data_IF_026306111313
#
_entry.id   IF_026306111313
#
_cell.length_a   1.000
_cell.length_b   1.000
_cell.length_c   1.000
_cell.angle_alpha   90.00
_cell.angle_beta   90.00
_cell.angle_gamma   90.00
#
_symmetry.space_group_name_H-M   'P 1'
#
loop_
_entity.id
_entity.type
_entity.pdbx_description
1 polymer ?
#
# COMPACT_ATOMS: atom_id res chain seq x y z
N UNK A 1 12.32 25.32 12.46
CA UNK A 1 12.38 24.23 12.89
C UNK A 1 11.45 23.62 13.62
N UNK A 2 10.76 24.13 14.82
CA UNK A 2 10.03 23.32 15.92
C UNK A 2 9.09 23.06 15.59
N UNK A 3 8.07 23.63 14.08
CA UNK A 3 7.04 23.12 13.81
C UNK A 3 6.93 22.48 12.55
N UNK A 4 8.38 21.82 12.42
CA UNK A 4 7.98 20.43 11.26
C UNK A 4 8.43 19.59 11.94
N UNK A 5 9.39 19.35 12.91
CA UNK A 5 9.03 18.42 14.23
C UNK A 5 7.73 17.83 14.33
N UNK A 6 6.93 19.09 14.86
CA UNK A 6 5.56 18.68 15.57
C UNK A 6 4.59 18.30 14.24
N UNK A 7 4.48 19.03 13.47
CA UNK A 7 3.68 18.28 12.39
C UNK A 7 4.10 17.10 11.66
N UNK A 8 5.45 16.57 11.62
CA UNK A 8 5.78 15.30 11.56
C UNK A 8 5.44 14.37 12.78
N UNK A 9 5.61 14.74 13.76
CA UNK A 9 4.86 14.22 14.78
C UNK A 9 3.47 13.55 14.98
N UNK A 10 2.75 15.03 14.60
CA UNK A 10 1.22 14.74 13.75
C UNK A 10 1.06 13.29 12.60
N UNK A 11 2.06 13.41 12.04
CA UNK A 11 1.81 12.58 10.41
C UNK A 11 2.14 11.35 10.97
N UNK A 12 3.44 11.08 11.88
CA UNK A 12 3.48 10.06 12.11
C UNK A 12 2.37 8.94 12.96
N UNK A 13 1.74 10.05 13.94
CA UNK A 13 0.73 9.42 14.84
C UNK A 13 -0.55 9.28 13.89
N UNK A 14 -0.73 9.92 12.87
CA UNK A 14 -1.80 9.03 11.76
C UNK A 14 -1.29 7.56 10.62
N UNK A 15 -0.25 7.71 10.58
CA UNK A 15 0.21 6.69 9.70
C UNK A 15 0.22 5.32 10.96
N UNK A 16 0.69 5.76 12.01
CA UNK A 16 0.61 4.70 13.19
C UNK A 16 -0.78 3.64 12.87
N UNK A 17 -1.82 4.43 12.42
CA UNK A 17 -3.54 4.27 12.81
C UNK A 17 -3.92 3.19 11.28
N UNK A 18 -2.76 3.87 10.62
CA UNK A 18 -3.45 2.99 8.89
C UNK A 18 -2.82 1.25 9.28
N UNK A 19 -3.20 0.52 8.58
CA UNK A 19 -3.78 -1.18 8.61
C UNK A 19 -2.49 -1.16 8.03
N UNK A 20 -1.51 -2.40 8.44
CA UNK A 20 -0.40 -2.92 7.33
C UNK A 20 -0.63 -3.10 5.96
N UNK A 21 -0.16 -3.61 4.96
CA UNK A 21 -0.79 -3.48 3.34
C UNK A 21 -1.16 -5.16 3.11
N UNK A 22 -2.30 -4.95 2.45
CA UNK A 22 -2.55 -6.56 1.99
C UNK A 22 -1.53 -7.11 1.33
N UNK A 23 -0.67 -6.62 0.66
CA UNK A 23 -0.24 -7.29 -0.74
C UNK A 23 1.72 -7.34 0.38
N UNK A 24 1.95 -8.91 0.41
CA UNK A 24 3.46 -9.13 1.51
C UNK A 24 4.25 -8.66 0.79
N UNK A 25 4.23 -9.11 -0.65
CA UNK A 25 5.77 -9.14 -1.15
C UNK A 25 6.62 -7.58 -1.61
N UNK A 26 6.04 -6.61 -1.08
CA UNK A 26 6.42 -5.30 -1.44
C UNK A 26 6.46 -4.79 0.22
N UNK A 27 6.86 -3.41 0.48
CA UNK A 27 7.73 -2.87 1.87
C UNK A 27 5.88 -1.99 2.23
N UNK A 28 5.69 -2.25 2.92
CA UNK A 28 4.16 -1.52 3.43
C UNK A 28 4.27 -0.05 3.20
N UNK A 29 3.35 0.57 3.24
CA UNK A 29 2.91 2.16 3.16
C UNK A 29 3.49 2.49 4.21
N UNK A 30 2.71 1.71 5.23
CA UNK A 30 2.49 2.54 7.05
C UNK A 30 3.76 2.52 7.06
N UNK A 31 4.71 1.31 7.17
CA UNK A 31 5.74 1.44 7.64
C UNK A 31 7.07 2.32 6.98
N UNK A 32 7.05 2.08 5.64
CA UNK A 32 8.37 3.27 4.43
C UNK A 32 7.50 4.33 4.90
N UNK A 33 6.26 5.03 4.93
CA UNK A 33 5.79 6.39 5.65
C UNK A 33 6.77 6.79 6.91
N UNK A 34 6.28 6.20 7.54
CA UNK A 34 6.82 6.37 9.21
C UNK A 34 8.57 6.73 9.14
N UNK A 35 9.33 5.42 8.62
CA UNK A 35 10.49 5.67 8.70
C UNK A 35 10.87 6.85 8.08
N UNK A 36 10.72 7.48 6.81
CA UNK A 36 10.85 8.51 6.22
C UNK A 36 11.05 9.71 6.80
N UNK A 37 9.29 9.61 7.52
CA UNK A 37 9.40 11.36 8.53
C UNK A 37 9.93 11.10 9.69
N UNK A 38 9.92 9.98 9.87
CA UNK A 38 11.25 9.90 11.62
C UNK A 38 12.08 10.63 10.92
N UNK A 39 12.90 10.13 9.66
CA UNK A 39 13.96 10.75 9.31
C UNK A 39 14.20 11.76 9.31
N UNK A 40 13.00 12.31 8.43
CA UNK A 40 12.89 13.63 7.93
C UNK A 40 12.78 14.88 9.25
N UNK A 41 11.94 14.06 10.37
CA UNK A 41 11.57 14.73 11.65
C UNK A 41 12.85 15.05 13.43
N UNK A 42 14.11 14.20 12.57
CA UNK A 42 14.78 13.64 13.05
C UNK A 42 14.01 13.18 14.76
N UNK A 43 13.01 12.51 14.08
CA UNK A 43 12.64 11.72 15.58
C UNK A 43 12.97 9.74 15.53
N UNK A 44 12.88 9.20 16.43
CA UNK A 44 13.40 7.65 16.89
C UNK A 44 12.02 7.32 15.90
N UNK A 45 12.50 5.93 15.05
CA UNK A 45 11.00 5.43 14.50
C UNK A 45 10.37 4.39 16.18
N UNK A 46 9.10 4.51 16.37
CA UNK A 46 8.73 3.95 17.77
C UNK A 46 9.06 2.53 17.78
N UNK A 47 8.99 1.96 18.87
CA UNK A 47 9.26 0.79 19.22
C UNK A 47 8.39 -0.39 18.75
N UNK A 48 6.57 -0.03 19.11
CA UNK A 48 5.97 -0.54 19.22
C UNK A 48 5.78 -0.84 17.33
N UNK A 49 5.93 -0.09 16.50
CA UNK A 49 6.04 0.18 15.27
C UNK A 49 6.82 -1.09 14.59
N UNK A 50 8.67 -0.80 14.98
CA UNK A 50 9.39 -1.62 14.65
C UNK A 50 8.58 -3.41 14.73
N UNK A 51 8.23 -3.49 16.55
CA UNK A 51 7.66 -4.86 16.66
C UNK A 51 6.70 -5.08 15.75
N UNK A 52 5.72 -4.48 15.18
CA UNK A 52 5.17 -4.62 14.24
C UNK A 52 5.44 -5.06 12.96
N UNK A 53 6.42 -4.22 12.55
CA UNK A 53 6.56 -4.73 10.95
C UNK A 53 7.94 -5.71 11.10
N UNK A 54 8.15 -6.13 12.14
CA UNK A 54 8.90 -7.50 12.22
C UNK A 54 8.13 -8.73 12.55
N UNK A 55 6.55 -8.83 13.34
CA UNK A 55 5.80 -9.49 12.70
C UNK A 55 5.39 -9.70 11.77
N UNK A 56 4.82 -8.76 10.72
CA UNK A 56 4.59 -8.36 9.45
C UNK A 56 5.64 -9.45 8.14
N UNK A 57 6.76 -8.68 8.28
CA UNK A 57 7.64 -9.57 7.72
C UNK A 57 7.63 -10.94 7.80
N UNK A 58 7.82 -11.54 8.88
CA UNK A 58 7.57 -12.86 9.36
C UNK A 58 6.11 -13.36 8.13
N UNK A 59 5.60 -12.88 8.10
CA UNK A 59 4.22 -13.26 7.24
C UNK A 59 4.61 -13.43 5.96
N UNK A 60 5.62 -12.86 5.43
CA UNK A 60 5.83 -12.83 3.55
C UNK A 60 6.10 -13.83 3.41
N UNK A 61 5.43 -14.61 2.38
CA UNK A 61 5.57 -15.68 1.57
C UNK A 61 6.48 -15.57 0.95
N UNK A 62 7.83 -16.63 0.96
CA UNK A 62 8.66 -16.48 0.11
C UNK A 62 8.28 -17.27 -0.81
N UNK A 63 8.54 -17.40 -1.99
CA UNK A 63 8.29 -18.34 -3.07
C UNK A 63 9.58 -19.34 -3.51
N UNK A 64 10.68 -18.35 -3.30
CA UNK A 64 11.90 -19.00 -3.20
C UNK A 64 12.99 -18.56 -2.30
N UNK A 65 13.79 -19.37 -1.15
CA UNK A 65 14.69 -18.92 -0.51
C UNK A 65 16.11 -18.30 -0.83
N UNK A 66 15.83 -17.16 -1.91
CA UNK A 66 16.96 -16.60 -2.34
C UNK A 66 17.18 -15.33 -1.01
N UNK A 67 18.96 -15.67 -0.65
CA UNK A 67 19.43 -14.57 0.66
C UNK A 67 19.79 -13.37 -1.06
N UNK A 68 18.76 -12.59 -0.76
CA UNK A 68 18.65 -11.30 -1.63
C UNK A 68 20.41 -10.28 -1.02
N UNK A 69 20.04 -9.95 0.54
CA UNK A 69 21.71 -9.68 0.54
C UNK A 69 22.85 -10.13 0.22
N UNK A 70 23.18 -11.53 0.28
CA UNK A 70 24.17 -12.36 0.05
C UNK A 70 24.45 -11.90 -1.34
N UNK A 71 23.91 -12.02 -2.67
CA UNK A 71 23.11 -11.79 -3.62
C UNK A 71 23.37 -10.36 -3.81
N UNK A 72 23.19 -9.62 -3.42
CA UNK A 72 23.76 -7.87 -3.58
C UNK A 72 24.75 -7.65 -2.90
N UNK A 73 25.07 -8.36 -1.93
CA UNK A 73 26.93 -8.05 -1.77
C UNK A 73 27.97 -8.45 -2.54
N UNK A 74 27.50 -9.47 -3.40
CA UNK A 74 28.31 -10.27 -4.16
C UNK A 74 28.39 -9.67 -5.35
N UNK A 75 27.31 -8.96 -5.80
CA UNK A 75 26.82 -8.17 -7.01
C UNK A 75 27.84 -6.54 -7.07
N UNK A 76 26.73 -6.60 -5.90
CA UNK A 76 27.30 -4.72 -5.77
C UNK A 76 28.03 -4.80 -4.45
N UNK A 77 29.67 -4.51 -4.30
CA UNK A 77 30.20 -4.12 -3.27
C UNK A 77 29.71 -2.84 -2.34
N UNK A 78 28.70 -2.10 -2.58
CA UNK A 78 28.12 -1.19 -1.67
C UNK A 78 27.86 -1.76 -0.44
N UNK A 79 27.98 -1.19 0.68
CA UNK A 79 27.24 -0.97 2.28
C UNK A 79 26.24 -0.56 1.49
N UNK A 80 24.95 -1.24 2.69
CA UNK A 80 23.27 -0.40 2.89
C UNK A 80 23.48 0.54 3.18
N UNK A 81 23.82 1.45 2.25
CA UNK A 81 23.46 2.96 2.74
C UNK A 81 22.27 2.95 2.89
N UNK A 82 21.76 4.55 4.05
CA UNK A 82 20.72 4.42 4.52
C UNK A 82 20.00 5.60 3.43
N UNK A 83 19.23 5.44 3.06
CA UNK A 83 18.23 6.26 2.15
C UNK A 83 18.24 7.64 2.49
N UNK A 84 18.64 8.33 1.41
CA UNK A 84 18.72 9.83 1.26
C UNK A 84 17.35 10.09 1.30
N UNK A 85 16.78 10.62 2.46
CA UNK A 85 15.23 11.59 2.10
C UNK A 85 15.42 13.06 1.84
N UNK A 86 16.92 13.61 1.03
CA UNK A 86 16.65 14.99 0.81
C UNK A 86 15.91 15.50 1.90
N UNK A 87 16.15 15.53 3.47
CA UNK A 87 15.83 16.38 4.66
C UNK A 87 15.49 18.13 3.87
N UNK A 88 15.98 18.14 3.80
CA UNK A 88 16.33 19.48 2.86
C UNK A 88 15.36 20.62 2.23
N UNK A 89 14.49 19.26 1.09
CA UNK A 89 13.46 19.71 0.27
C UNK A 89 12.51 19.73 1.17
N UNK A 90 12.11 19.25 2.20
CA UNK A 90 11.45 19.16 2.73
C UNK A 90 10.84 20.83 3.93
N UNK A 91 10.32 21.93 3.56
CA UNK A 91 9.71 22.57 3.93
C UNK A 91 8.52 22.41 4.81
N UNK A 92 8.36 23.44 5.87
CA UNK A 92 7.57 23.25 6.16
C UNK A 92 5.99 23.44 5.79
N UNK A 93 5.75 24.05 4.58
CA UNK A 93 4.56 24.11 4.12
C UNK A 93 4.09 22.70 3.35
N UNK A 94 5.68 21.93 2.44
CA UNK A 94 5.51 20.80 2.31
C UNK A 94 5.40 19.66 2.95
N UNK A 95 5.72 19.89 4.66
CA UNK A 95 5.19 18.58 5.45
C UNK A 95 3.97 19.26 5.98
N UNK A 96 3.07 20.26 5.87
CA UNK A 96 1.90 20.30 6.17
C UNK A 96 1.28 20.13 5.16
N UNK A 97 1.17 20.33 3.57
CA UNK A 97 0.31 19.70 2.78
C UNK A 97 0.75 18.19 2.92
N UNK A 98 1.88 17.70 2.95
CA UNK A 98 1.80 16.09 2.99
C UNK A 98 0.94 15.49 3.99
N UNK A 99 0.70 16.46 5.25
CA UNK A 99 -0.58 15.89 6.44
C UNK A 99 -1.62 15.93 6.04
N UNK A 100 -1.56 17.16 5.15
CA UNK A 100 -3.44 17.07 4.82
C UNK A 100 -3.37 16.32 4.03
N UNK A 101 -2.97 16.25 3.00
CA UNK A 101 -3.09 14.99 2.01
C UNK A 101 -3.08 13.68 2.31
N UNK A 102 -2.49 13.19 3.32
CA UNK A 102 -2.58 12.03 4.36
C UNK A 102 -3.62 11.82 5.14
N UNK A 103 -4.05 12.95 5.80
CA UNK A 103 -5.55 13.02 6.63
C UNK A 103 -6.85 13.07 5.74
N UNK A 104 -6.51 13.38 4.09
CA UNK A 104 -7.57 13.39 3.30
C UNK A 104 -7.97 11.98 2.57
N UNK A 105 -6.57 11.50 2.48
CA UNK A 105 -6.80 10.19 2.27
C UNK A 105 -7.31 9.10 3.33
N UNK A 106 -7.02 9.17 4.49
CA UNK A 106 -7.46 8.67 5.75
C UNK A 106 -8.68 8.72 5.92
N UNK A 107 -9.45 9.74 5.66
CA UNK A 107 -10.71 10.29 6.14
C UNK A 107 -12.00 9.71 4.98
N UNK A 108 -11.10 9.60 4.11
CA UNK A 108 -11.76 8.36 2.60
C UNK A 108 -12.28 10.16 1.94
N UNK A 109 -12.00 11.32 1.97
CA UNK A 109 -12.50 12.54 1.79
C UNK A 109 -13.15 12.58 0.14
N UNK A 110 -12.07 11.85 -0.72
CA UNK A 110 -12.52 11.85 -1.77
C UNK A 110 -13.04 10.37 -2.12
N UNK A 111 -13.57 9.54 -1.62
CA UNK A 111 -13.97 8.61 -2.11
C UNK A 111 -15.36 8.94 -1.91
N UNK A 112 -15.91 9.60 -0.91
CA UNK A 112 -16.81 9.87 -0.37
C UNK A 112 -17.28 11.19 -1.49
N UNK A 113 -16.90 12.31 -1.97
CA UNK A 113 -16.64 13.24 -2.93
C UNK A 113 -17.24 12.48 -3.87
N UNK A 114 -16.32 12.10 -5.09
CA UNK A 114 -16.42 11.11 -6.18
C UNK A 114 -17.09 9.92 -5.89
N UNK A 115 -17.79 9.47 -5.59
CA UNK A 115 -18.80 8.09 -5.20
C UNK A 115 -19.12 7.54 -6.28
N UNK A 116 -18.48 6.25 -6.82
CA UNK A 116 -18.64 6.05 -7.84
C UNK A 116 -19.79 5.09 -8.00
N UNK A 117 -20.92 5.89 -9.14
CA UNK A 117 -21.94 5.66 -9.29
C UNK A 117 -22.27 4.10 -10.26
N UNK A 118 -23.10 3.58 -10.14
CA UNK A 118 -23.34 2.35 -10.61
C UNK A 118 -23.28 2.67 -11.80
N UNK A 119 -23.52 3.41 -12.88
CA UNK A 119 -23.11 3.57 -14.42
C UNK A 119 -21.55 3.60 -14.75
N UNK A 120 -21.17 4.05 -13.33
CA UNK A 120 -19.16 3.77 -13.64
C UNK A 120 -19.04 2.23 -13.38
N UNK A 121 -19.51 1.67 -12.31
CA UNK A 121 -19.33 0.67 -11.42
C UNK A 121 -19.92 -0.34 -12.54
N UNK A 122 -21.28 -0.93 -13.04
CA UNK A 122 -21.83 -1.58 -14.02
C UNK A 122 -21.01 -1.61 -15.73
N UNK A 123 -20.85 -2.32 -16.48
CA UNK A 123 -20.81 -1.92 -17.84
C UNK A 123 -22.31 -2.02 -18.18
N UNK A 124 -22.12 -0.91 -19.71
CA UNK A 124 -23.41 -0.81 -20.22
C UNK A 124 -23.19 -2.08 -21.01
N UNK A 125 -24.54 -3.08 -20.77
CA UNK A 125 -24.44 -4.70 -21.22
C UNK A 125 -24.59 -6.03 -20.75
N UNK A 126 -23.05 -6.62 -20.28
CA UNK A 126 -23.21 -8.05 -19.40
C UNK A 126 -22.50 -7.05 -18.00
N UNK A 127 -23.38 -7.02 -17.45
CA UNK A 127 -22.57 -6.80 -15.70
C UNK A 127 -22.02 -7.71 -15.08
N UNK A 128 -22.48 -8.91 -15.23
CA UNK A 128 -22.09 -10.40 -14.79
C UNK A 128 -20.68 -10.78 -15.06
N UNK A 129 -20.59 -10.61 -16.24
CA UNK A 129 -18.79 -11.13 -17.09
C UNK A 129 -17.99 -10.45 -15.34
N UNK A 130 -18.06 -8.84 -15.58
CA UNK A 130 -17.40 -8.13 -14.81
C UNK A 130 -17.17 -8.65 -13.26
N UNK A 131 -18.42 -8.96 -13.03
CA UNK A 131 -18.07 -9.41 -11.56
C UNK A 131 -17.97 -10.23 -10.91
N UNK A 132 -17.68 -11.17 -12.12
CA UNK A 132 -16.90 -12.67 -12.40
C UNK A 132 -15.51 -12.18 -12.26
N UNK A 133 -14.82 -11.42 -13.18
CA UNK A 133 -13.73 -10.81 -13.06
C UNK A 133 -13.27 -10.51 -11.90
N UNK A 134 -14.05 -8.99 -10.79
CA UNK A 134 -13.66 -8.41 -10.07
C UNK A 134 -13.62 -9.69 -9.14
N UNK A 135 -14.44 -10.72 -9.00
CA UNK A 135 -15.08 -11.60 -7.98
C UNK A 135 -13.44 -12.82 -8.10
N UNK A 136 -13.09 -12.86 -9.12
CA UNK A 136 -11.77 -13.41 -9.42
C UNK A 136 -10.06 -12.78 -9.05
N UNK A 137 -10.65 -11.28 -9.16
CA UNK A 137 -9.55 -10.74 -8.58
C UNK A 137 -9.41 -10.81 -7.48
N UNK A 138 -11.01 -10.48 -6.49
CA UNK A 138 -10.48 -10.34 -4.75
C UNK A 138 -10.66 -11.55 -4.02
N UNK A 139 -10.45 -12.63 -4.80
CA UNK A 139 -10.33 -14.21 -4.16
C UNK A 139 -9.16 -14.18 -4.95
N UNK A 140 -8.34 -13.73 -5.51
CA UNK A 140 -6.71 -13.90 -5.78
C UNK A 140 -6.63 -15.02 -6.88
N UNK A 141 -7.53 -14.96 -7.92
CA UNK A 141 -7.17 -15.86 -9.15
C UNK A 141 -7.81 -17.40 -9.43
N UNK A 142 -8.09 -17.63 -8.13
CA UNK A 142 -8.83 -18.87 -7.54
C UNK A 142 -10.16 -19.30 -8.29
N UNK A 143 -10.91 -18.47 -8.50
CA UNK A 143 -12.17 -19.27 -9.10
C UNK A 143 -12.27 -19.79 -10.65
N UNK A 144 -12.25 -21.12 -10.37
CA UNK A 144 -12.65 -21.76 -11.63
C UNK A 144 -13.82 -22.15 -12.17
N UNK A 145 -14.16 -21.83 -13.23
CA UNK A 145 -15.70 -21.91 -13.74
C UNK A 145 -15.77 -23.62 -14.07
N UNK A 146 -16.90 -24.43 -13.87
CA UNK A 146 -17.43 -25.40 -14.32
C UNK A 146 -17.31 -25.39 -16.01
N UNK A 147 -16.93 -26.29 -16.69
CA UNK A 147 -16.68 -26.50 -18.40
C UNK A 147 -18.48 -26.23 -18.42
N UNK A 148 -19.18 -26.53 -18.09
CA UNK A 148 -20.85 -26.53 -18.54
C UNK A 148 -21.17 -24.91 -18.41
N UNK A 149 -20.82 -23.96 -17.61
CA UNK A 149 -21.44 -22.95 -17.30
C UNK A 149 -20.77 -21.49 -18.28
N UNK A 150 -19.21 -22.16 -18.85
CA UNK A 150 -18.65 -21.82 -19.62
C UNK A 150 -19.14 -21.38 -21.13
N UNK A 151 -19.81 -22.86 -21.44
CA UNK A 151 -20.52 -23.06 -22.82
C UNK A 151 -21.47 -22.49 -22.70
N UNK A 152 -22.58 -22.17 -21.72
CA UNK A 152 -24.06 -21.81 -21.81
C UNK A 152 -23.35 -20.29 -22.09
N UNK A 153 -22.26 -19.96 -21.58
CA UNK A 153 -22.17 -18.19 -22.01
C UNK A 153 -22.10 -17.96 -22.97
N UNK A 154 -20.99 -19.25 -23.98
CA UNK A 154 -20.87 -18.70 -25.62
C UNK A 154 -22.31 -18.74 -26.24
N UNK A 155 -22.79 -19.51 -25.74
CA UNK A 155 -24.00 -19.94 -26.69
C UNK A 155 -24.55 -18.85 -26.77
N UNK A 156 -25.42 -18.21 -25.27
CA UNK A 156 -26.20 -17.51 -24.87
C UNK A 156 -25.80 -15.74 -25.08
N UNK A 157 -24.83 -15.39 -24.97
CA UNK A 157 -23.91 -14.03 -25.09
C UNK A 157 -24.05 -13.52 -24.02
N UNK A 158 -24.96 -14.26 -22.70
CA UNK A 158 -25.66 -14.17 -21.39
C UNK A 158 -25.10 -14.99 -20.43
N UNK A 159 -24.19 -14.03 -19.32
CA UNK A 159 -24.05 -14.32 -18.04
C UNK A 159 -25.29 -14.62 -17.16
#
# INVERSE_FOLDING_TARGET
>A
MSNVKETTKRMVGLLKTLPADKVKHYDSFKFSQIDRFCAIGGLPVPEEVKRERALEDKKVQKLIDIDTKKLKRMIFSEQEEKPDYKSSMFTEEIIKQQYNSLKSIHNNKWGKYYQVSNKMLEPKGNSNYYNRLLEDVDQGGQKREGLITAFRTILTGKY
#
